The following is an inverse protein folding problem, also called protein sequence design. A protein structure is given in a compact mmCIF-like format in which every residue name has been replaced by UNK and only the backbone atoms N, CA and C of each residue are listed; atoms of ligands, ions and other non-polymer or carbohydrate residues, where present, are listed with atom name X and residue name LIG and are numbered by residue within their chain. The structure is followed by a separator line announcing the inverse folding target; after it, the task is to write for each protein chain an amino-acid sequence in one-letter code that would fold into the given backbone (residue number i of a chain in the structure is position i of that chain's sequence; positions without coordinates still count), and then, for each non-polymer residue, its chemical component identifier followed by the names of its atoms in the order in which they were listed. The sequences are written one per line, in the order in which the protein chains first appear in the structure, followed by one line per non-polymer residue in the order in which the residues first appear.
data_IF_219108176613
#
_entry.id   IF_219108176613
#
_cell.length_a   1.000
_cell.length_b   1.000
_cell.length_c   1.000
_cell.angle_alpha   90.00
_cell.angle_beta   90.00
_cell.angle_gamma   90.00
#
_symmetry.space_group_name_H-M   'P 1'
#
loop_
_entity.id
_entity.type
_entity.pdbx_description
1 polymer ?
#
# COMPACT_ATOMS: atom_id res chain seq x y z
N UNK A 1 -36.25 -21.88 -41.88
CA UNK A 1 -35.34 -21.94 -41.12
C UNK A 1 -33.83 -21.78 -40.73
N UNK A 2 -33.91 -20.22 -41.63
CA UNK A 2 -32.64 -19.31 -41.54
C UNK A 2 -32.28 -18.65 -40.24
N UNK A 3 -33.37 -17.95 -39.79
CA UNK A 3 -33.17 -16.98 -38.83
C UNK A 3 -32.55 -17.38 -37.51
N UNK A 4 -32.90 -18.82 -37.10
CA UNK A 4 -32.56 -19.21 -35.87
C UNK A 4 -31.21 -19.56 -35.49
N UNK A 5 -30.68 -19.54 -36.31
CA UNK A 5 -28.97 -19.90 -36.57
C UNK A 5 -28.40 -18.64 -36.62
N UNK A 6 -28.40 -17.63 -37.09
CA UNK A 6 -27.91 -15.85 -36.84
C UNK A 6 -27.94 -15.44 -35.64
N UNK A 7 -29.59 -15.62 -35.32
CA UNK A 7 -30.21 -15.19 -33.59
C UNK A 7 -29.22 -15.55 -32.59
N UNK A 8 -28.91 -16.78 -32.82
CA UNK A 8 -28.01 -18.32 -31.79
C UNK A 8 -26.19 -17.56 -31.95
N UNK A 9 -25.81 -17.32 -33.35
CA UNK A 9 -25.01 -17.14 -33.34
C UNK A 9 -24.18 -16.03 -32.43
N UNK A 10 -24.85 -14.77 -32.83
CA UNK A 10 -24.44 -13.37 -32.23
C UNK A 10 -24.55 -13.62 -30.88
N UNK A 11 -25.67 -14.38 -30.49
CA UNK A 11 -25.74 -14.45 -28.61
C UNK A 11 -24.51 -15.50 -28.35
N UNK A 12 -23.79 -16.19 -29.11
CA UNK A 12 -22.93 -17.20 -28.79
C UNK A 12 -21.46 -15.97 -28.48
N UNK A 13 -21.12 -15.30 -29.38
CA UNK A 13 -20.27 -14.26 -29.77
C UNK A 13 -20.54 -13.59 -28.43
N UNK A 14 -21.27 -12.54 -28.17
CA UNK A 14 -21.36 -11.58 -26.85
C UNK A 14 -21.28 -12.28 -25.73
N UNK A 15 -21.62 -13.78 -25.36
CA UNK A 15 -21.38 -14.45 -24.25
C UNK A 15 -20.10 -14.94 -24.45
N UNK A 16 -19.08 -15.42 -25.36
CA UNK A 16 -18.10 -15.38 -25.36
C UNK A 16 -16.71 -14.02 -24.87
N UNK A 17 -17.47 -13.03 -25.58
CA UNK A 17 -16.84 -11.77 -25.30
C UNK A 17 -16.93 -11.21 -23.84
N UNK A 18 -18.04 -11.66 -23.06
CA UNK A 18 -18.59 -11.26 -21.95
C UNK A 18 -17.73 -12.51 -20.72
N UNK A 19 -17.18 -13.30 -21.55
CA UNK A 19 -16.58 -14.44 -20.68
C UNK A 19 -15.28 -13.81 -20.24
N UNK A 20 -14.89 -13.40 -21.91
CA UNK A 20 -13.35 -12.95 -22.16
C UNK A 20 -12.52 -12.06 -21.19
N UNK A 21 -13.57 -10.96 -21.43
CA UNK A 21 -13.97 -9.82 -20.44
C UNK A 21 -13.84 -9.84 -19.29
N UNK A 22 -14.76 -10.70 -18.62
CA UNK A 22 -14.59 -10.75 -17.04
C UNK A 22 -13.35 -11.75 -16.70
N UNK A 23 -12.82 -12.83 -17.49
CA UNK A 23 -11.73 -13.21 -17.37
C UNK A 23 -10.11 -12.47 -17.42
N UNK A 24 -10.44 -11.37 -18.62
CA UNK A 24 -9.26 -10.41 -18.33
C UNK A 24 -9.38 -9.38 -17.41
N UNK A 25 -10.94 -9.19 -16.81
CA UNK A 25 -10.36 -8.26 -15.86
C UNK A 25 -10.07 -9.07 -14.22
N UNK A 26 -10.49 -10.17 -14.57
CA UNK A 26 -9.85 -11.17 -13.21
C UNK A 26 -8.22 -11.33 -13.14
N UNK A 27 -7.44 -11.77 -14.56
CA UNK A 27 -6.69 -11.97 -14.64
C UNK A 27 -5.57 -10.89 -14.09
N UNK A 28 -6.06 -9.49 -14.64
CA UNK A 28 -5.50 -7.75 -14.84
C UNK A 28 -5.87 -8.00 -12.85
N UNK A 29 -6.76 -8.46 -12.45
CA UNK A 29 -6.79 -7.82 -10.64
C UNK A 29 -5.94 -8.77 -10.30
N UNK A 30 -5.61 -10.27 -10.97
CA UNK A 30 -5.01 -11.05 -9.82
C UNK A 30 -3.32 -10.89 -10.14
N UNK A 31 -2.87 -10.87 -11.29
CA UNK A 31 -1.37 -10.09 -11.43
C UNK A 31 -1.11 -9.08 -10.41
N UNK A 32 -2.06 -7.98 -10.36
CA UNK A 32 -1.88 -6.47 -9.54
C UNK A 32 -1.76 -7.19 -7.88
N UNK A 33 -2.63 -8.55 -7.48
CA UNK A 33 -2.41 -9.13 -5.80
C UNK A 33 -1.37 -9.43 -5.43
N UNK A 34 -0.09 -9.66 -6.26
CA UNK A 34 1.32 -10.15 -6.25
C UNK A 34 2.49 -9.15 -5.20
N UNK A 35 1.60 -7.70 -5.46
CA UNK A 35 1.73 -6.73 -4.63
C UNK A 35 1.13 -6.76 -3.32
N UNK A 36 2.07 -6.01 -2.54
CA UNK A 36 0.98 -5.69 -1.11
C UNK A 36 -0.06 -4.63 -1.18
N UNK A 37 -1.31 -5.30 -0.86
CA UNK A 37 -2.23 -3.63 -0.93
C UNK A 37 -3.02 -3.82 0.66
N UNK A 38 -3.31 -2.82 0.80
CA UNK A 38 -4.32 -2.39 1.79
C UNK A 38 -5.81 -3.04 1.87
N UNK A 39 -6.31 -3.32 0.80
CA UNK A 39 -7.35 -4.14 1.06
C UNK A 39 -7.39 -4.92 -0.72
N UNK A 40 -8.01 -6.10 0.25
CA UNK A 40 -8.46 -7.18 -1.07
C UNK A 40 -9.28 -7.42 -1.31
N UNK A 41 -10.17 -7.36 -2.71
CA UNK A 41 -10.98 -7.42 -3.32
C UNK A 41 -11.23 -9.21 -3.51
N UNK A 42 -11.47 -9.74 -2.63
CA UNK A 42 -11.82 -11.55 -2.54
C UNK A 42 -12.89 -12.15 -3.34
N UNK A 43 -13.18 -12.00 -4.61
CA UNK A 43 -14.09 -12.87 -5.53
C UNK A 43 -14.57 -13.88 -4.15
N UNK A 44 -15.84 -14.29 -3.51
CA UNK A 44 -15.91 -14.98 -2.80
C UNK A 44 -15.82 -16.51 -3.22
N UNK A 45 -15.62 -16.62 -4.90
CA UNK A 45 -15.58 -18.12 -5.02
C UNK A 45 -13.78 -18.43 -5.02
N UNK A 46 -12.99 -18.19 -4.25
CA UNK A 46 -11.81 -18.00 -4.14
C UNK A 46 -11.57 -17.98 -2.35
N UNK A 47 -12.87 -17.29 -1.76
CA UNK A 47 -12.53 -17.23 -0.12
C UNK A 47 -11.65 -18.52 0.74
N UNK A 48 -11.83 -19.40 -0.41
CA UNK A 48 -11.87 -21.21 0.56
C UNK A 48 -10.23 -21.31 0.21
N UNK A 49 -9.70 -20.92 -0.61
CA UNK A 49 -8.11 -20.50 -1.43
C UNK A 49 -7.49 -19.78 -0.38
N UNK A 50 -8.28 -18.72 -0.71
CA UNK A 50 -7.82 -17.10 0.33
C UNK A 50 -7.23 -17.66 1.58
N UNK A 51 -8.23 -17.76 2.94
CA UNK A 51 -8.51 -18.00 3.94
C UNK A 51 -6.90 -19.67 3.84
N UNK A 52 -6.61 -20.21 3.27
CA UNK A 52 -5.54 -21.23 2.96
C UNK A 52 -4.14 -20.79 3.43
N UNK A 53 -4.03 -20.27 1.98
CA UNK A 53 -2.89 -19.68 1.45
C UNK A 53 -2.45 -18.52 0.88
N UNK A 54 -3.64 -16.99 2.10
CA UNK A 54 -3.52 -15.95 1.87
C UNK A 54 -3.69 -15.51 0.16
N UNK A 55 -2.23 -13.77 0.10
CA UNK A 55 -2.87 -13.18 -0.80
C UNK A 55 -2.23 -13.78 -2.16
N UNK A 56 -1.08 -14.52 -1.92
CA UNK A 56 -0.54 -15.36 -3.10
C UNK A 56 -0.91 -16.38 -3.74
N UNK A 57 -2.07 -17.20 -2.66
CA UNK A 57 -2.94 -17.91 -3.06
C UNK A 57 -3.67 -17.80 -3.90
N UNK A 58 -4.36 -16.59 -3.12
CA UNK A 58 -5.65 -15.31 -3.67
C UNK A 58 -4.96 -15.13 -5.13
N UNK A 59 -3.82 -14.23 -5.49
CA UNK A 59 -3.10 -13.84 -6.68
C UNK A 59 -3.32 -15.00 -7.45
N UNK A 60 -2.66 -15.96 -7.48
CA UNK A 60 -2.31 -17.44 -8.10
C UNK A 60 -3.67 -17.67 -8.64
N UNK A 61 -4.78 -18.55 -7.79
CA UNK A 61 -6.17 -18.26 -7.72
C UNK A 61 -6.97 -17.56 -8.87
N UNK A 62 -6.89 -16.02 -8.93
CA UNK A 62 -7.54 -15.15 -9.17
C UNK A 62 -6.35 -15.32 -11.33
N UNK A 63 -5.11 -15.57 -11.85
CA UNK A 63 -4.52 -15.49 -12.23
C UNK A 63 -4.84 -16.91 -13.51
N UNK A 64 -5.31 -17.76 -12.74
CA UNK A 64 -5.65 -19.47 -13.32
C UNK A 64 -7.25 -19.35 -13.49
N UNK A 65 -7.92 -18.44 -12.70
CA UNK A 65 -9.53 -18.60 -12.96
C UNK A 65 -9.27 -17.28 -14.32
N UNK A 66 -8.75 -16.62 -14.15
CA UNK A 66 -8.53 -15.34 -15.44
C UNK A 66 -8.12 -16.37 -16.57
N UNK A 67 -7.47 -17.31 -16.87
CA UNK A 67 -6.60 -17.46 -18.16
C UNK A 67 -7.65 -18.65 -18.37
N UNK A 68 -8.41 -19.43 -17.44
CA UNK A 68 -9.41 -20.45 -17.70
C UNK A 68 -10.48 -19.78 -18.14
N UNK A 69 -10.96 -18.97 -18.11
CA UNK A 69 -12.44 -18.00 -18.42
C UNK A 69 -11.82 -17.20 -19.97
N UNK A 70 -10.70 -16.91 -19.94
CA UNK A 70 -10.59 -16.04 -21.32
C UNK A 70 -10.21 -17.54 -22.53
N UNK A 71 -9.45 -18.48 -21.94
CA UNK A 71 -9.28 -20.59 -22.36
C UNK A 71 -10.80 -20.54 -23.01
N UNK A 72 -11.52 -20.57 -22.35
CA UNK A 72 -13.06 -21.02 -22.33
C UNK A 72 -14.18 -20.39 -23.57
N UNK A 73 -13.99 -18.60 -22.88
CA UNK A 73 -14.17 -17.53 -24.01
C UNK A 73 -13.70 -17.92 -25.54
N UNK A 74 -12.23 -18.45 -25.87
CA UNK A 74 -11.52 -18.82 -26.95
C UNK A 74 -12.11 -19.71 -27.86
N UNK A 75 -12.30 -20.52 -26.93
CA UNK A 75 -12.82 -22.08 -27.11
C UNK A 75 -14.16 -21.68 -28.16
N UNK A 76 -15.28 -21.59 -27.22
CA UNK A 76 -16.91 -20.94 -27.24
C UNK A 76 -16.48 -20.06 -28.63
N UNK A 77 -15.93 -19.04 -28.78
CA UNK A 77 -15.94 -18.57 -29.83
C UNK A 77 -15.12 -18.78 -31.40
N UNK A 78 -14.49 -19.66 -31.36
CA UNK A 78 -13.56 -20.20 -31.99
C UNK A 78 -15.05 -21.51 -32.95
N UNK A 79 -15.42 -22.00 -31.81
CA UNK A 79 -16.87 -23.05 -32.66
C UNK A 79 -17.81 -22.81 -33.14
N UNK A 80 -18.15 -20.63 -32.93
CA UNK A 80 -18.82 -20.00 -33.70
C UNK A 80 -18.17 -19.46 -35.13
N UNK A 81 -17.17 -19.09 -35.04
CA UNK A 81 -16.60 -18.04 -36.16
C UNK A 81 -14.95 -19.56 -36.47
N UNK A 82 -15.42 -20.37 -37.30
CA UNK A 82 -13.83 -21.16 -37.98
C UNK A 82 -12.95 -19.97 -38.24
N UNK A 83 -11.74 -19.98 -38.13
CA UNK A 83 -10.80 -19.38 -38.80
C UNK A 83 -10.49 -18.42 -38.26
N UNK A 84 -11.05 -17.76 -37.49
CA UNK A 84 -11.17 -16.27 -36.76
C UNK A 84 -9.98 -15.91 -35.61
N UNK A 85 -9.16 -17.05 -35.40
CA UNK A 85 -8.24 -17.30 -33.61
C UNK A 85 -7.53 -16.03 -33.72
N UNK A 86 -6.89 -15.41 -34.84
CA UNK A 86 -6.45 -14.17 -34.47
C UNK A 86 -6.89 -12.86 -34.03
N UNK A 87 -8.56 -12.59 -34.57
CA UNK A 87 -9.41 -11.89 -33.99
C UNK A 87 -9.66 -11.92 -32.59
N UNK A 88 -9.72 -13.07 -32.10
CA UNK A 88 -10.31 -13.13 -30.45
C UNK A 88 -9.13 -12.94 -29.85
N UNK A 89 -7.92 -13.49 -29.99
CA UNK A 89 -6.52 -13.04 -29.47
C UNK A 89 -6.27 -12.00 -29.19
N UNK A 90 -6.47 -11.16 -30.17
CA UNK A 90 -6.37 -9.41 -30.19
C UNK A 90 -7.67 -8.94 -29.47
N UNK A 91 -8.81 -9.54 -29.40
CA UNK A 91 -10.00 -8.88 -28.38
C UNK A 91 -9.47 -9.37 -27.02
N UNK A 92 -8.95 -10.37 -26.50
CA UNK A 92 -8.83 -10.42 -25.38
C UNK A 92 -7.41 -9.90 -24.84
N UNK A 93 -6.27 -9.55 -25.66
CA UNK A 93 -5.33 -8.38 -25.90
C UNK A 93 -5.86 -7.32 -25.37
N UNK A 94 -6.29 -7.05 -25.68
CA UNK A 94 -7.05 -5.18 -25.35
C UNK A 94 -7.93 -5.48 -24.25
N UNK A 95 -8.77 -6.51 -23.75
CA UNK A 95 -9.36 -6.52 -22.56
C UNK A 95 -8.44 -6.56 -21.89
N UNK A 96 -6.95 -7.23 -21.46
CA UNK A 96 -6.30 -6.93 -20.77
C UNK A 96 -5.95 -5.67 -20.29
N UNK A 97 -5.39 -5.14 -21.53
CA UNK A 97 -4.35 -3.61 -21.60
C UNK A 97 -5.53 -2.78 -21.23
N UNK A 98 -7.08 -2.81 -21.41
CA UNK A 98 -8.45 -1.99 -20.84
C UNK A 98 -8.23 -2.10 -19.25
N UNK A 99 -8.54 -2.95 -18.65
CA UNK A 99 -8.65 -3.81 -17.82
C UNK A 99 -7.40 -2.97 -16.42
N UNK A 100 -6.03 -3.16 -17.12
CA UNK A 100 -4.68 -2.17 -16.57
C UNK A 100 -5.04 -0.86 -16.54
N UNK A 101 -5.27 -0.35 -17.68
CA UNK A 101 -6.16 1.09 -17.76
C UNK A 101 -6.80 1.35 -16.81
N UNK A 102 -7.99 0.51 -16.62
CA UNK A 102 -9.33 0.86 -15.49
C UNK A 102 -8.34 0.95 -14.46
N UNK A 103 -7.69 -0.33 -13.63
CA UNK A 103 -7.18 -0.49 -12.39
C UNK A 103 -6.12 0.45 -12.10
N UNK A 104 -4.89 1.64 -13.21
CA UNK A 104 -4.48 2.72 -13.28
C UNK A 104 -5.50 3.96 -12.93
N UNK A 105 -6.47 4.07 -13.66
CA UNK A 105 -7.05 5.39 -13.34
C UNK A 105 -7.63 4.86 -12.35
N UNK A 106 -8.23 4.16 -11.51
CA UNK A 106 -9.05 3.81 -10.08
C UNK A 106 -7.96 3.64 -8.88
N UNK A 107 -6.91 3.63 -9.15
CA UNK A 107 -5.32 3.62 -8.34
C UNK A 107 -4.68 5.45 -8.60
N UNK A 108 -5.12 6.15 -9.25
CA UNK A 108 -4.87 7.31 -9.75
C UNK A 108 -5.01 8.64 -8.68
N UNK A 109 -5.92 8.38 -8.28
CA UNK A 109 -6.76 9.54 -7.05
C UNK A 109 -7.40 8.73 -6.43
N UNK A 110 -6.70 7.55 -5.34
CA UNK A 110 -6.81 6.80 -4.22
C UNK A 110 -5.72 7.46 -3.28
N UNK A 111 -6.02 8.09 -2.63
CA UNK A 111 -5.32 8.67 -1.54
C UNK A 111 -4.44 7.44 -1.10
N UNK A 112 -3.26 7.40 -0.55
CA UNK A 112 -1.77 6.29 -0.27
C UNK A 112 -3.17 5.70 0.85
N UNK A 113 -2.81 4.39 0.73
CA UNK A 113 -3.56 3.74 2.25
C UNK A 113 -2.87 3.80 3.07
N UNK A 114 -3.46 4.25 4.84
CA UNK A 114 -2.67 4.51 5.66
C UNK A 114 -1.45 3.79 5.91
N UNK A 115 -1.59 2.07 5.80
CA UNK A 115 -0.47 1.49 6.10
C UNK A 115 0.98 2.10 4.68
N UNK A 116 0.94 2.26 3.92
CA UNK A 116 1.91 2.20 2.98
C UNK A 116 2.29 3.21 3.26
N UNK A 117 1.79 4.99 3.69
CA UNK A 117 1.86 5.92 4.84
C UNK A 117 2.56 5.72 5.43
N UNK A 118 2.29 4.80 5.94
CA UNK A 118 2.74 4.16 7.65
C UNK A 118 4.36 3.95 7.61
N UNK A 119 4.12 2.59 6.89
CA UNK A 119 5.42 2.20 6.80
C UNK A 119 6.76 3.25 5.64
N UNK A 120 6.71 4.11 4.57
CA UNK A 120 7.13 5.26 4.37
C UNK A 120 7.27 6.11 5.10
N UNK A 121 6.74 6.51 6.24
CA UNK A 121 6.80 7.73 7.63
C UNK A 121 7.53 6.61 8.46
N UNK A 122 7.76 5.68 8.46
CA UNK A 122 8.42 4.68 10.00
C UNK A 122 9.75 4.71 8.85
N UNK A 123 10.38 4.56 7.65
CA UNK A 123 11.35 4.28 6.97
C UNK A 123 11.78 5.59 7.01
N UNK A 124 11.56 6.66 6.74
CA UNK A 124 11.91 8.14 6.57
C UNK A 124 11.89 8.93 7.58
N UNK A 125 10.87 8.15 8.68
CA UNK A 125 11.60 8.56 10.62
C UNK A 125 12.67 7.84 11.05
N UNK A 126 12.73 6.42 10.94
CA UNK A 126 14.19 5.67 10.85
C UNK A 126 15.22 6.38 10.44
N UNK A 127 15.48 6.94 9.37
CA UNK A 127 16.91 7.26 8.24
C UNK A 127 16.22 8.93 8.08
N UNK A 128 15.98 9.45 9.43
CA UNK A 128 16.18 11.31 9.00
C UNK A 128 17.15 11.54 9.96
N UNK A 129 17.98 12.59 9.17
CA UNK A 129 19.09 13.11 9.51
C UNK A 129 18.98 14.32 9.97
N UNK A 130 19.93 14.99 11.38
CA UNK A 130 19.69 16.42 11.64
C UNK A 130 19.34 17.45 10.47
N UNK A 131 18.00 17.95 10.93
CA UNK A 131 17.85 18.94 10.24
C UNK A 131 18.81 20.53 10.05
N UNK A 132 19.59 21.06 9.42
CA UNK A 132 19.39 22.41 9.79
C UNK A 132 18.79 23.57 9.30
N UNK A 133 18.22 24.02 10.95
CA UNK A 133 17.14 24.94 11.17
C UNK A 133 17.29 26.71 11.37
N UNK A 134 17.00 27.36 11.02
CA UNK A 134 17.22 28.79 10.88
C UNK A 134 16.90 28.89 12.12
N UNK A 135 16.13 28.28 13.05
CA UNK A 135 15.44 28.54 14.42
C UNK A 135 16.53 28.12 15.56
N UNK A 136 16.85 28.99 16.18
CA UNK A 136 18.03 28.91 17.32
C UNK A 136 17.10 28.11 18.75
N UNK A 137 15.71 28.57 18.73
CA UNK A 137 14.76 27.52 19.95
C UNK A 137 14.80 26.46 19.45
N UNK A 138 14.59 26.02 18.06
CA UNK A 138 14.12 24.44 17.30
C UNK A 138 15.79 23.96 17.28
N UNK A 139 16.47 24.32 16.83
CA UNK A 139 17.47 23.45 17.60
C UNK A 139 18.19 23.41 18.92
N UNK A 140 18.15 24.08 19.64
CA UNK A 140 18.44 24.25 21.12
C UNK A 140 17.49 22.94 21.97
N UNK A 141 15.88 23.17 20.94
CA UNK A 141 15.08 21.90 21.21
C UNK A 141 15.87 20.33 20.65
N UNK A 142 16.40 20.54 19.61
CA UNK A 142 16.56 19.02 19.48
C UNK A 142 17.70 18.94 20.24
N UNK A 143 18.70 19.44 20.61
CA UNK A 143 20.04 19.20 21.52
C UNK A 143 19.61 19.15 22.66
N UNK A 144 18.43 19.46 23.53
CA UNK A 144 17.95 18.55 24.90
C UNK A 144 17.22 17.47 24.36
N UNK A 145 16.52 17.11 23.41
CA UNK A 145 16.18 15.85 22.93
C UNK A 145 17.28 14.97 22.74
N UNK A 146 18.60 15.21 22.16
CA UNK A 146 19.14 14.40 21.93
C UNK A 146 20.11 14.56 22.80
N UNK A 147 20.70 15.00 23.86
CA UNK A 147 21.03 14.79 25.26
C UNK A 147 19.92 14.02 26.95
N UNK A 148 18.69 14.38 26.58
CA UNK A 148 17.74 13.29 26.88
C UNK A 148 18.13 11.60 26.50
N UNK A 149 17.91 11.78 25.17
CA UNK A 149 18.00 10.33 24.60
C UNK A 149 19.05 9.72 25.51
N UNK A 150 20.53 10.46 25.10
CA UNK A 150 21.73 9.86 25.47
C UNK A 150 21.98 9.55 27.16
N UNK A 151 21.04 10.64 28.01
CA UNK A 151 20.70 10.16 29.57
C UNK A 151 20.21 9.50 29.87
N UNK A 152 18.96 8.84 29.00
CA UNK A 152 17.87 7.80 29.43
C UNK A 152 18.93 6.92 29.24
N UNK A 153 19.09 6.50 27.98
CA UNK A 153 20.13 5.53 27.62
C UNK A 153 21.06 4.91 28.52
N UNK A 154 22.02 5.87 29.08
CA UNK A 154 22.49 5.43 30.05
C UNK A 154 22.16 5.36 31.49
N UNK A 155 21.07 5.85 31.43
CA UNK A 155 20.06 5.55 33.10
C UNK A 155 19.84 4.20 32.90
N UNK A 156 19.09 3.99 32.12
CA UNK A 156 18.26 2.28 31.59
C UNK A 156 19.59 1.21 31.85
N UNK A 157 21.06 1.66 31.11
CA UNK A 157 22.18 0.48 31.83
C UNK A 157 22.67 0.48 32.73
N UNK A 158 22.60 1.27 33.25
CA UNK A 158 22.70 1.22 35.05
C UNK A 158 21.74 1.08 35.55
N UNK A 159 20.59 0.50 35.25
CA UNK A 159 19.42 0.62 35.94
C UNK A 159 19.27 1.58 37.25
N UNK A 160 19.21 2.87 36.86
CA UNK A 160 19.72 4.13 38.08
C UNK A 160 17.93 4.21 37.89
N UNK A 161 17.76 4.42 38.74
CA UNK A 161 15.60 4.22 38.99
C UNK A 161 15.69 5.99 38.98
N UNK A 162 16.21 6.87 39.68
CA UNK A 162 16.25 8.31 40.15
C UNK A 162 16.68 9.02 38.43
N UNK A 163 17.40 8.41 38.09
CA UNK A 163 17.84 9.08 36.84
C UNK A 163 17.04 8.48 35.50
N UNK A 164 16.70 7.49 35.98
CA UNK A 164 15.14 7.22 34.87
C UNK A 164 14.14 8.48 35.45
N UNK A 165 13.09 7.78 36.00
CA UNK A 165 12.66 8.99 36.72
C UNK A 165 12.88 10.70 36.37
N UNK A 166 14.10 10.81 36.91
CA UNK A 166 14.07 12.50 36.40
C UNK A 166 14.47 12.46 34.70
N UNK A 167 14.91 11.52 33.86
CA UNK A 167 14.57 11.63 32.67
C UNK A 167 13.27 11.39 32.39
N UNK A 168 12.08 10.82 32.59
CA UNK A 168 10.94 11.39 32.24
C UNK A 168 10.29 12.29 32.65
N UNK A 169 10.29 13.11 33.65
CA UNK A 169 9.87 14.41 33.72
C UNK A 169 10.46 15.30 32.34
N UNK A 170 12.29 15.40 32.19
CA UNK A 170 12.38 16.33 31.61
C UNK A 170 11.65 16.22 29.87
N UNK A 171 11.28 14.45 29.51
CA UNK A 171 10.47 14.51 28.66
C UNK A 171 8.93 15.00 28.46
N UNK A 172 8.67 15.12 29.50
CA UNK A 172 7.24 15.45 30.02
C UNK A 172 7.38 17.45 29.64
N UNK A 173 8.09 18.28 29.96
CA UNK A 173 9.00 19.51 29.84
C UNK A 173 9.15 19.94 28.52
N UNK A 174 10.06 19.03 27.73
CA UNK A 174 10.53 18.84 26.29
C UNK A 174 8.92 18.93 25.34
N UNK A 175 8.07 17.91 26.25
CA UNK A 175 6.68 18.35 24.56
C UNK A 175 6.04 19.16 24.86
N UNK A 176 6.20 20.26 26.46
CA UNK A 176 5.66 20.98 26.15
C UNK A 176 6.09 22.52 25.38
N UNK A 177 7.45 22.19 25.57
CA UNK A 177 8.40 23.13 24.76
C UNK A 177 8.05 23.36 23.08
N UNK A 178 7.90 21.83 22.87
CA UNK A 178 7.65 22.02 21.39
C UNK A 178 6.08 22.24 20.54
N UNK A 179 5.21 22.36 21.62
CA UNK A 179 3.62 23.08 21.52
C UNK A 179 3.93 24.57 20.83
N UNK A 180 5.29 25.00 21.23
CA UNK A 180 5.90 26.67 21.10
C UNK A 180 6.36 26.67 19.69
N UNK A 181 7.19 25.85 19.52
CA UNK A 181 8.16 25.63 18.49
C UNK A 181 7.16 25.16 17.13
N UNK A 182 6.38 24.05 17.29
CA UNK A 182 5.85 23.55 15.99
C UNK A 182 4.51 24.85 15.09
N UNK A 183 3.98 26.24 15.94
CA UNK A 183 3.57 26.82 14.90
C UNK A 183 4.46 27.95 14.65
N UNK A 184 5.49 27.82 14.65
CA UNK A 184 6.88 28.94 14.04
C UNK A 184 7.17 28.11 13.21
N UNK A 185 7.69 26.75 13.04
CA UNK A 185 8.45 26.19 11.69
C UNK A 185 7.43 25.50 10.98
N UNK A 186 6.34 25.13 11.54
CA UNK A 186 4.75 24.72 10.54
C UNK A 186 4.81 25.94 9.02
N UNK A 187 5.65 26.86 9.31
CA UNK A 187 5.61 27.94 8.42
C UNK A 187 7.02 28.23 7.17
N UNK A 188 8.20 27.06 7.80
CA UNK A 188 9.14 27.25 7.05
C UNK A 188 9.24 26.30 6.40
N UNK A 189 9.92 25.96 5.31
CA UNK A 189 10.40 24.55 4.18
C UNK A 189 11.54 23.61 5.02
N UNK A 190 11.78 23.80 6.65
CA UNK A 190 12.20 22.76 7.23
C UNK A 190 11.53 22.10 8.12
N UNK A 191 10.51 22.29 8.03
CA UNK A 191 9.56 22.11 9.17
C UNK A 191 8.97 20.69 8.96
N UNK A 192 9.37 20.14 7.67
CA UNK A 192 8.81 18.33 7.71
C UNK A 192 10.23 17.57 8.20
N UNK A 193 11.80 17.96 7.85
CA UNK A 193 12.71 17.47 8.12
C UNK A 193 12.91 17.04 9.85
N UNK A 194 12.20 18.76 10.26
CA UNK A 194 12.18 18.55 11.97
C UNK A 194 11.14 17.75 12.71
N UNK A 195 10.17 17.67 11.63
CA UNK A 195 9.19 17.08 12.18
C UNK A 195 9.49 15.35 12.28
N UNK A 196 10.11 14.33 11.41
CA UNK A 196 10.58 13.68 10.79
C UNK A 196 11.87 13.14 11.93
N UNK A 197 12.95 14.24 12.12
CA UNK A 197 13.64 13.64 13.27
C UNK A 197 13.57 13.29 14.40
N UNK A 198 12.25 14.69 14.55
CA UNK A 198 11.57 14.55 16.08
C UNK A 198 11.21 13.22 16.63
N UNK A 199 10.75 13.04 15.59
CA UNK A 199 9.59 11.77 15.52
C UNK A 199 10.62 10.60 15.54
N UNK A 200 11.91 10.86 15.06
CA UNK A 200 13.15 9.47 15.04
C UNK A 200 13.54 9.24 16.66
N UNK A 201 13.82 10.49 17.66
CA UNK A 201 14.04 11.07 18.79
C UNK A 201 13.45 10.32 19.77
N UNK A 202 12.01 10.92 19.01
CA UNK A 202 11.01 9.99 20.07
C UNK A 202 11.22 8.41 20.08
N UNK A 203 10.76 8.42 18.48
CA UNK A 203 10.65 7.17 18.92
C UNK A 203 11.60 6.37 19.67
N UNK A 204 13.12 6.82 19.87
CA UNK A 204 13.93 5.51 20.22
C UNK A 204 14.16 5.59 21.96
N UNK A 205 13.35 7.25 22.23
CA UNK A 205 12.84 7.71 23.67
C UNK A 205 11.60 6.72 24.04
N UNK A 206 10.48 6.47 22.97
CA UNK A 206 9.02 5.66 23.53
C UNK A 206 9.72 4.09 23.58
N UNK A 207 10.85 3.77 22.65
CA UNK A 207 11.27 2.38 23.02
C UNK A 207 12.34 1.83 24.19
N UNK A 208 13.26 2.97 25.18
CA UNK A 208 13.41 2.68 26.22
C UNK A 208 12.38 2.95 27.43
N UNK A 209 11.59 3.27 27.02
CA UNK A 209 10.40 3.53 27.93
C UNK A 209 9.27 2.13 28.08
N UNK A 210 9.32 1.65 27.19
CA UNK A 210 8.73 0.05 27.07
C UNK A 210 7.59 0.34 25.98
N UNK A 211 7.41 1.11 25.65
CA UNK A 211 6.10 1.77 24.70
C UNK A 211 6.31 1.37 23.01
N UNK A 212 5.24 0.50 22.35
CA UNK A 212 5.56 0.36 21.36
C UNK A 212 4.31 0.97 20.60
#
# INVERSE_FOLDING_TARGET
MTEQNKTQSVLEKIKSFAIGYIGAAIFAMGTTYFEAQSSYHVPRILSPIYDVFGNIGLAIGMVLLGAGLMYWAAKRFLKVQQGKAGLMIGILAFFIIANYGLIWLNNRDKPETPGTIAKKTEAAVQGAERPELDSPEANAYLDKMENLLITMQTAKKSNDATAIEKTEQQYGALIEELSTIIPVLSKTSTYRDFILYNANITGKINQLRGIK
#
